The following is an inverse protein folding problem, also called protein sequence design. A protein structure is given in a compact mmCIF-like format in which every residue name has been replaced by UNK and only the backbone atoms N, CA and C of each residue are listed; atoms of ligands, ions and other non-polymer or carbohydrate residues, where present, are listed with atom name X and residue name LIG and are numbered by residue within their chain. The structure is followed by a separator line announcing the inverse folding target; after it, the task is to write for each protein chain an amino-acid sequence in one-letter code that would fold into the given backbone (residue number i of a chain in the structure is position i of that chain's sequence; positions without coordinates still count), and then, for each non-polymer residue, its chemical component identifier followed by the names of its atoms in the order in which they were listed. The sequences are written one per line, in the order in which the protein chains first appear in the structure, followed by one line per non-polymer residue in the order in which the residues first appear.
data_IF_152369049259
#
_entry.id   IF_152369049259
#
_cell.length_a   1.000
_cell.length_b   1.000
_cell.length_c   1.000
_cell.angle_alpha   90.00
_cell.angle_beta   90.00
_cell.angle_gamma   90.00
#
_symmetry.space_group_name_H-M   'P 1'
#
loop_
_entity.id
_entity.type
_entity.pdbx_description
1 polymer ?
#
# COMPACT_ATOMS: atom_id res chain seq x y z
N UNK A 1 9.13 2.33 -8.84
CA UNK A 1 9.85 1.08 -8.45
C UNK A 1 8.92 0.98 -7.62
N UNK A 2 9.03 -0.04 -6.90
CA UNK A 2 8.16 -0.95 -6.13
C UNK A 2 8.75 -1.61 -5.18
N UNK A 3 9.14 -1.42 -3.89
CA UNK A 3 9.47 -2.40 -2.26
C UNK A 3 8.37 -2.51 -1.76
N UNK A 4 8.12 -3.63 -1.44
CA UNK A 4 7.19 -3.94 -0.78
C UNK A 4 7.48 -5.59 -0.20
N UNK A 5 6.68 -5.70 1.01
CA UNK A 5 6.92 -7.03 1.93
C UNK A 5 6.82 -6.69 3.36
N UNK A 6 7.14 -7.59 4.09
CA UNK A 6 6.94 -8.09 5.47
C UNK A 6 8.36 -7.06 6.22
N UNK A 7 8.03 -5.63 6.70
CA UNK A 7 9.70 -5.12 7.48
C UNK A 7 9.69 -5.41 8.69
N UNK A 8 9.24 -6.36 9.46
CA UNK A 8 8.98 -6.30 10.69
C UNK A 8 9.05 -5.29 11.71
N UNK A 9 8.60 -3.95 11.51
CA UNK A 9 8.58 -2.41 11.94
C UNK A 9 7.37 -2.11 12.19
N UNK A 10 6.92 -1.90 13.28
CA UNK A 10 5.28 -1.19 13.27
C UNK A 10 5.15 -0.01 12.42
N UNK A 11 4.96 0.22 11.49
CA UNK A 11 4.77 1.54 11.22
C UNK A 11 3.73 2.09 11.56
N UNK A 12 2.46 2.15 12.43
CA UNK A 12 1.32 2.66 13.13
C UNK A 12 1.86 2.84 14.10
N UNK A 13 3.44 3.31 14.82
CA UNK A 13 3.95 3.87 15.95
C UNK A 13 4.89 4.95 15.46
N UNK A 14 4.71 6.12 15.98
CA UNK A 14 5.09 7.41 14.96
C UNK A 14 6.85 7.98 15.66
N UNK A 15 6.95 7.68 16.72
CA UNK A 15 8.21 7.90 17.07
C UNK A 15 9.27 7.09 16.40
N UNK A 16 9.10 5.79 16.66
CA UNK A 16 10.59 4.98 16.69
C UNK A 16 10.61 4.72 14.89
N UNK A 17 9.31 4.46 13.91
CA UNK A 17 9.63 3.57 12.60
C UNK A 17 9.30 4.99 11.61
N UNK A 18 9.25 5.85 11.93
CA UNK A 18 9.78 7.63 11.08
C UNK A 18 10.55 7.24 10.25
N UNK A 19 12.03 6.60 11.24
CA UNK A 19 13.22 6.74 10.54
C UNK A 19 13.35 6.06 9.30
N UNK A 20 12.81 4.58 9.18
CA UNK A 20 12.43 3.92 7.99
C UNK A 20 12.07 4.69 7.21
N UNK A 21 11.09 5.21 7.31
CA UNK A 21 10.75 5.35 6.27
C UNK A 21 10.96 7.15 5.43
N UNK A 22 11.42 7.96 6.65
CA UNK A 22 12.23 9.20 6.34
C UNK A 22 13.76 8.50 5.23
N UNK A 23 13.94 7.36 5.78
CA UNK A 23 15.41 6.79 5.37
C UNK A 23 14.98 6.45 3.65
N UNK A 24 13.67 5.78 3.28
CA UNK A 24 13.12 5.35 2.26
C UNK A 24 13.11 6.33 1.03
N UNK A 25 12.59 7.30 2.34
CA UNK A 25 11.89 9.02 1.35
C UNK A 25 13.40 9.60 0.70
N UNK A 26 14.66 10.36 1.48
CA UNK A 26 15.75 11.10 1.65
C UNK A 26 16.45 10.04 0.24
N UNK A 27 16.82 8.86 0.26
CA UNK A 27 17.72 8.05 -0.46
C UNK A 27 17.11 7.70 -1.18
N UNK A 28 15.73 6.95 -1.56
CA UNK A 28 15.27 6.40 -2.69
C UNK A 28 14.24 7.33 -3.32
N UNK A 29 13.62 8.16 -2.48
CA UNK A 29 12.38 8.81 -3.28
C UNK A 29 11.46 7.88 -2.95
N UNK A 30 11.31 7.53 -2.29
CA UNK A 30 10.13 6.22 -2.23
C UNK A 30 8.73 6.36 -1.13
N UNK A 31 7.82 6.57 -1.50
CA UNK A 31 6.75 6.72 -0.88
C UNK A 31 5.65 5.90 -0.35
N UNK A 32 5.24 5.70 0.91
CA UNK A 32 4.19 4.55 1.06
C UNK A 32 3.02 4.87 0.77
N UNK A 33 2.50 3.62 0.24
CA UNK A 33 0.96 3.25 -0.57
C UNK A 33 -0.29 2.95 0.47
N UNK A 34 0.55 1.97 0.98
CA UNK A 34 -1.28 1.82 1.97
C UNK A 34 -1.27 2.65 3.21
N UNK A 35 -2.14 2.79 3.79
CA UNK A 35 -2.23 3.19 5.13
C UNK A 35 -1.86 2.50 6.54
N UNK A 36 -0.72 2.85 6.72
CA UNK A 36 0.50 3.14 8.33
C UNK A 36 -0.70 2.67 9.22
N UNK A 37 -2.05 3.64 8.89
CA UNK A 37 -2.88 3.07 10.41
C UNK A 37 -4.03 1.88 10.30
N UNK A 38 -4.06 1.38 8.95
CA UNK A 38 -4.65 0.19 8.86
C UNK A 38 -3.44 -1.05 8.73
N UNK A 39 -4.24 -1.83 10.05
CA UNK A 39 -3.18 -3.02 10.81
C UNK A 39 -3.72 -4.13 9.62
N UNK A 40 -1.91 -4.64 9.32
CA UNK A 40 -2.03 -5.92 8.14
C UNK A 40 -1.81 -6.92 8.85
N UNK A 41 -1.82 -7.00 9.85
CA UNK A 41 -2.06 -8.29 10.78
C UNK A 41 -3.13 -8.73 11.92
N UNK A 42 -3.53 -9.80 12.11
CA UNK A 42 -4.23 -9.85 13.26
C UNK A 42 -4.50 -9.49 14.56
N UNK A 43 -3.01 -8.87 14.78
CA UNK A 43 -3.01 -8.77 16.23
C UNK A 43 -2.68 -6.90 15.98
N UNK A 44 -3.29 -6.27 15.02
CA UNK A 44 -3.33 -4.99 15.49
C UNK A 44 -2.20 -4.21 14.85
N UNK A 45 -1.09 -5.00 14.47
CA UNK A 45 0.42 -3.82 13.65
C UNK A 45 0.20 -3.82 11.86
N UNK A 46 0.76 -2.90 11.79
CA UNK A 46 1.34 -2.40 10.80
C UNK A 46 2.52 -3.07 10.19
N UNK A 47 3.39 -4.09 9.56
CA UNK A 47 4.34 -4.39 9.42
C UNK A 47 4.54 -4.65 7.68
N UNK A 48 3.66 -4.93 7.54
CA UNK A 48 3.90 -5.29 5.42
C UNK A 48 3.62 -3.93 5.13
N UNK A 49 4.36 -3.81 4.26
CA UNK A 49 4.17 -1.97 3.25
C UNK A 49 4.75 -2.15 2.25
N UNK A 50 3.72 -1.71 1.41
CA UNK A 50 3.79 -1.37 0.12
C UNK A 50 4.99 0.28 -0.05
N UNK A 51 6.08 0.63 -0.82
CA UNK A 51 6.55 1.77 -0.76
C UNK A 51 6.86 1.73 -2.67
N UNK A 52 6.13 3.15 -3.09
CA UNK A 52 6.31 3.31 -4.43
C UNK A 52 7.17 4.28 -4.85
N UNK A 53 7.87 4.80 -6.46
CA UNK A 53 8.51 6.03 -6.66
C UNK A 53 8.20 6.22 -8.11
N UNK A 54 7.69 7.34 -8.48
CA UNK A 54 7.34 7.67 -9.47
C UNK A 54 6.20 6.90 -10.41
N UNK A 55 5.17 6.26 -9.85
CA UNK A 55 4.17 5.35 -10.19
C UNK A 55 2.62 6.59 -9.56
N UNK A 56 2.26 6.97 -10.70
CA UNK A 56 0.98 8.21 -10.54
C UNK A 56 0.12 7.37 -10.62
N UNK A 57 -0.78 6.18 -11.01
CA UNK A 57 -1.69 5.80 -10.91
C UNK A 57 -1.43 3.89 -10.19
N UNK A 58 -1.14 4.29 -9.20
CA UNK A 58 -0.77 2.89 -8.21
C UNK A 58 -1.48 2.96 -7.00
N UNK A 59 -2.43 1.88 -6.60
CA UNK A 59 -3.27 2.50 -5.31
C UNK A 59 -3.05 0.43 -4.74
N UNK A 60 -2.52 0.35 -3.77
CA UNK A 60 -2.62 -0.42 -2.55
C UNK A 60 -3.75 -0.60 -2.25
N UNK A 61 -4.76 -1.79 -1.98
CA UNK A 61 -5.31 -2.04 -0.82
C UNK A 61 -5.06 -3.27 -0.08
N UNK A 62 -5.97 -3.07 1.06
CA UNK A 62 -5.66 -4.02 1.99
C UNK A 62 -7.22 -5.12 2.26
N UNK A 63 -7.25 -6.68 2.42
CA UNK A 63 -7.81 -7.48 2.06
C UNK A 63 -7.29 -8.54 3.38
N UNK A 64 -9.35 -9.13 3.90
CA UNK A 64 -8.93 -10.15 5.27
C UNK A 64 -8.46 -11.08 4.50
N UNK A 65 -7.35 -11.90 5.09
CA UNK A 65 -6.98 -13.43 5.10
C UNK A 65 -7.81 -14.08 6.07
N UNK A 66 -8.57 -15.34 5.91
CA UNK A 66 -8.72 -16.27 6.62
C UNK A 66 -7.89 -17.25 6.94
N UNK A 67 -6.47 -17.15 6.66
CA UNK A 67 -5.74 -18.82 6.73
C UNK A 67 -4.70 -18.01 6.99
N UNK A 68 -4.06 -16.67 6.51
CA UNK A 68 -2.84 -15.89 7.06
C UNK A 68 -3.16 -15.35 8.77
N UNK A 69 -1.96 -15.27 9.21
CA UNK A 69 -1.61 -13.95 10.24
C UNK A 69 -1.74 -12.58 9.30
N UNK A 70 -1.09 -12.59 8.50
CA UNK A 70 -0.58 -11.24 7.80
C UNK A 70 -2.28 -11.09 7.02
N UNK A 71 -2.58 -9.85 6.78
CA UNK A 71 -3.26 -9.65 5.49
C UNK A 71 -2.90 -9.31 4.27
N UNK A 72 -3.60 -10.12 3.38
CA UNK A 72 -2.62 -9.48 1.78
C UNK A 72 -3.08 -7.82 1.48
N UNK A 73 -1.95 -7.43 1.00
CA UNK A 73 -2.28 -6.27 0.03
C UNK A 73 -1.84 -6.92 -1.26
N UNK A 74 -3.27 -6.30 -1.63
CA UNK A 74 -3.00 -6.15 -3.35
C UNK A 74 -2.45 -5.05 -3.81
N UNK A 75 -2.00 -4.34 -4.97
CA UNK A 75 -1.39 -3.24 -5.60
C UNK A 75 -1.99 -3.93 -6.83
N UNK A 76 -2.35 -2.27 -7.56
CA UNK A 76 -2.52 -2.49 -9.09
C UNK A 76 -2.25 -1.22 -9.40
N UNK A 77 -1.35 -1.50 -10.52
CA UNK A 77 -0.89 -0.08 -11.34
C UNK A 77 -1.57 -0.44 -12.70
N UNK A 78 -2.53 0.93 -12.49
CA UNK A 78 -3.25 1.17 -14.23
C UNK A 78 -1.92 1.71 -14.87
N UNK A 79 -1.59 0.92 -16.08
CA UNK A 79 -0.87 1.36 -16.88
C UNK A 79 -1.58 2.07 -18.11
N UNK A 80 -1.53 3.63 -18.31
CA UNK A 80 -2.22 4.41 -19.01
C UNK A 80 -1.28 4.08 -20.59
N UNK A 81 -2.26 4.25 -21.50
CA UNK A 81 -1.36 4.35 -22.34
C UNK A 81 -1.39 6.27 -22.67
N UNK A 82 0.15 6.32 -22.03
CA UNK A 82 0.08 7.25 -22.41
C UNK A 82 0.42 8.05 -23.60
N UNK A 83 0.12 7.53 -24.07
CA UNK A 83 -0.33 7.82 -25.90
C UNK A 83 -2.06 7.54 -26.61
N UNK A 84 -2.81 7.47 -25.81
CA UNK A 84 -4.23 7.57 -26.22
C UNK A 84 -5.22 8.37 -25.13
N UNK A 85 -5.66 9.15 -25.54
CA UNK A 85 -6.10 10.57 -24.81
C UNK A 85 -7.27 10.24 -24.16
N UNK A 86 -7.53 10.68 -23.17
CA UNK A 86 -8.59 10.94 -22.72
C UNK A 86 -9.91 9.94 -22.25
N UNK A 87 -10.11 9.57 -21.41
CA UNK A 87 -11.41 8.63 -20.81
C UNK A 87 -11.32 8.72 -19.16
N UNK A 88 -13.03 9.46 -19.36
CA UNK A 88 -12.94 9.83 -18.00
C UNK A 88 -14.14 9.73 -17.19
N UNK A 89 -13.26 7.99 -16.85
CA UNK A 89 -14.46 6.38 -16.62
C UNK A 89 -14.36 6.52 -14.91
N UNK A 90 -15.06 7.42 -14.57
CA UNK A 90 -14.99 6.82 -13.38
C UNK A 90 -15.71 5.69 -13.16
N UNK A 91 -14.64 4.66 -12.24
CA UNK A 91 -15.28 3.59 -12.48
C UNK A 91 -15.51 3.21 -10.63
N UNK A 92 -17.25 2.96 -10.36
CA UNK A 92 -17.47 2.35 -9.42
C UNK A 92 -17.09 1.23 -8.96
N UNK A 93 -16.53 0.64 -7.72
CA UNK A 93 -15.90 -0.22 -7.27
C UNK A 93 -16.55 -0.92 -6.26
N UNK A 94 -17.83 -1.81 -6.55
CA UNK A 94 -19.14 -2.41 -5.67
C UNK A 94 -18.46 -3.21 -4.98
N UNK A 95 -17.68 -3.62 -3.76
CA UNK A 95 -17.40 -4.68 -3.08
C UNK A 95 -18.56 -5.01 -2.27
N UNK A 96 -18.78 -6.00 -2.33
CA UNK A 96 -20.26 -6.84 -1.71
C UNK A 96 -19.60 -7.22 -0.01
N UNK A 97 -20.06 -6.63 0.96
CA UNK A 97 -19.40 -7.04 2.02
C UNK A 97 -20.63 -8.41 2.41
N UNK A 98 -20.53 -9.92 2.10
CA UNK A 98 -21.08 -10.87 3.04
C UNK A 98 -20.91 -10.62 4.79
N UNK A 99 -21.98 -11.00 4.90
CA UNK A 99 -22.45 -10.73 6.57
C UNK A 99 -22.51 -11.54 7.24
#
# INVERSE_FOLDING_TARGET
MILSGDFNTNFAEDDKNQLLIEFLNNEFGLTMSNDRNLSTTKYKTTIDAVFIRHLNRFESKLFVSYFSYHKPIVSVLEIGDDDAGNDDGERVVEIMYES
#
